data_IF_852180215765
#
_entry.id   IF_852180215765
#
_cell.length_a   1.000
_cell.length_b   1.000
_cell.length_c   1.000
_cell.angle_alpha   90.00
_cell.angle_beta   90.00
_cell.angle_gamma   90.00
#
_symmetry.space_group_name_H-M   'P 1'
#
loop_
_entity.id
_entity.type
_entity.pdbx_description
1 polymer ?
#
# COMPACT_ATOMS: atom_id res chain seq x y z
N UNK A 1 30.51 5.77 -18.45
CA UNK A 1 30.25 5.11 -19.60
C UNK A 1 29.06 3.93 -19.17
N UNK A 2 30.11 2.87 -19.17
CA UNK A 2 29.34 1.79 -18.83
C UNK A 2 28.82 1.80 -17.19
N UNK A 3 29.46 1.93 -16.10
CA UNK A 3 29.17 2.59 -14.83
C UNK A 3 28.04 3.06 -14.52
N UNK A 4 27.81 3.93 -15.60
CA UNK A 4 27.20 5.56 -15.48
C UNK A 4 25.59 4.99 -15.58
N UNK A 5 25.79 3.85 -17.20
CA UNK A 5 24.15 3.26 -17.44
C UNK A 5 23.74 2.35 -16.55
N UNK A 6 25.00 1.16 -15.86
CA UNK A 6 24.62 0.65 -14.80
C UNK A 6 24.33 1.15 -13.73
N UNK A 7 24.48 2.35 -12.96
CA UNK A 7 24.27 3.24 -12.07
C UNK A 7 22.36 3.55 -12.52
N UNK A 8 21.87 3.97 -13.44
CA UNK A 8 21.14 4.64 -13.73
C UNK A 8 19.93 3.45 -13.46
N UNK A 9 20.56 1.90 -14.47
CA UNK A 9 19.68 1.06 -14.44
C UNK A 9 19.19 0.32 -12.79
N UNK A 10 19.81 0.39 -12.30
CA UNK A 10 19.82 0.35 -10.38
C UNK A 10 18.80 1.17 -9.77
N UNK A 11 19.09 2.85 -9.96
CA UNK A 11 18.25 3.75 -9.76
C UNK A 11 16.64 3.57 -10.50
N UNK A 12 16.55 3.26 -11.38
CA UNK A 12 15.39 2.90 -12.22
C UNK A 12 14.44 1.87 -11.56
N UNK A 13 15.16 0.50 -11.35
CA UNK A 13 14.99 -0.52 -10.89
C UNK A 13 14.60 -0.43 -10.01
N UNK A 14 14.72 0.24 -8.54
CA UNK A 14 14.55 0.78 -7.41
C UNK A 14 13.07 1.39 -7.29
N UNK A 15 13.22 2.54 -8.07
CA UNK A 15 12.17 3.57 -8.10
C UNK A 15 10.87 2.68 -8.89
N UNK A 16 11.46 1.67 -9.78
CA UNK A 16 10.15 0.50 -10.29
C UNK A 16 9.07 -0.22 -8.91
N UNK A 17 10.65 -1.16 -8.26
CA UNK A 17 10.16 -1.74 -6.96
C UNK A 17 8.95 -0.71 -5.94
N UNK A 18 9.27 0.31 -5.57
CA UNK A 18 8.78 0.96 -4.46
C UNK A 18 7.66 1.49 -5.09
N UNK A 19 7.44 1.90 -6.60
CA UNK A 19 6.06 2.30 -6.91
C UNK A 19 4.95 0.99 -7.30
N UNK A 20 5.97 -0.10 -7.29
CA UNK A 20 4.76 -1.49 -7.16
C UNK A 20 4.42 -1.93 -5.86
N UNK A 21 5.76 -1.50 -5.01
CA UNK A 21 5.15 -2.27 -3.83
C UNK A 21 3.89 -1.02 -2.95
N UNK A 22 4.09 0.24 -3.50
CA UNK A 22 3.07 1.14 -3.43
C UNK A 22 1.45 0.95 -3.86
N UNK A 23 1.72 0.82 -5.23
CA UNK A 23 0.89 0.32 -5.98
C UNK A 23 -0.13 -1.13 -5.17
N UNK A 24 0.30 -2.24 -4.54
CA UNK A 24 0.02 -3.16 -4.07
C UNK A 24 -0.77 -2.80 -2.73
N UNK A 25 -0.06 -2.15 -2.23
CA UNK A 25 -0.41 -2.00 -0.71
C UNK A 25 -1.84 -1.04 -0.99
N UNK A 26 -2.04 0.03 -1.56
CA UNK A 26 -2.96 0.54 -2.17
C UNK A 26 -4.27 0.20 -2.27
N UNK A 27 -4.15 -0.89 -3.59
CA UNK A 27 -4.95 -1.71 -4.26
C UNK A 27 -5.26 -2.90 -3.10
N UNK A 28 -4.62 -3.16 -2.70
CA UNK A 28 -5.59 -4.16 -1.64
C UNK A 28 -6.17 -3.28 -0.34
N UNK A 29 -5.86 -1.85 0.18
CA UNK A 29 -6.69 -1.63 0.94
C UNK A 29 -7.71 -0.80 0.55
N UNK A 30 -7.80 -0.41 -0.94
CA UNK A 30 -9.15 -0.30 -1.63
C UNK A 30 -9.89 -1.18 -1.69
N UNK A 31 -9.17 -2.32 -1.90
CA UNK A 31 -10.17 -3.52 -2.24
C UNK A 31 -10.63 -4.32 -0.62
N UNK A 32 -10.17 -3.83 0.02
CA UNK A 32 -10.98 -4.47 1.82
C UNK A 32 -11.88 -3.35 1.98
N UNK A 33 -11.78 -2.23 1.90
CA UNK A 33 -12.78 -0.56 1.92
C UNK A 33 -13.73 -1.38 1.17
N UNK A 34 -13.93 -1.80 -0.33
CA UNK A 34 -14.82 -2.25 -0.69
C UNK A 34 -15.89 -3.42 -0.28
N UNK A 35 -14.62 -4.09 -0.01
CA UNK A 35 -15.49 -5.66 0.21
C UNK A 35 -16.59 -5.11 1.76
N UNK A 36 -15.52 -4.33 2.71
CA UNK A 36 -15.79 -4.01 3.95
C UNK A 36 -17.66 -2.96 4.03
N UNK A 37 -17.23 -2.08 2.75
CA UNK A 37 -18.99 -1.50 2.57
C UNK A 37 -19.59 -2.50 1.66
N UNK A 38 -19.20 -3.61 1.24
CA UNK A 38 -20.26 -4.52 0.53
C UNK A 38 -20.40 -5.73 1.27
N UNK A 39 -20.48 -5.85 2.48
CA UNK A 39 -20.19 -6.73 3.53
C UNK A 39 -21.90 -7.25 3.74
N UNK A 40 -22.75 -6.10 3.78
CA UNK A 40 -24.29 -5.80 4.38
C UNK A 40 -24.19 -6.40 5.70
N UNK A 41 -24.70 -7.46 6.08
CA UNK A 41 -24.87 -7.90 7.22
C UNK A 41 -23.92 -9.18 7.67
N UNK A 42 -23.01 -9.80 7.20
CA UNK A 42 -21.76 -10.09 7.16
C UNK A 42 -20.98 -10.05 8.25
N UNK A 43 -20.50 -8.51 8.59
CA UNK A 43 -20.27 -7.59 9.70
C UNK A 43 -20.96 -7.24 10.78
N UNK A 44 -20.63 -7.03 11.56
CA UNK A 44 -21.19 -5.97 12.59
C UNK A 44 -21.03 -4.70 12.08
N UNK A 45 -21.93 -3.52 12.73
CA UNK A 45 -21.93 -2.00 12.34
C UNK A 45 -20.01 -1.82 13.18
N UNK A 46 -19.77 -2.28 14.16
CA UNK A 46 -18.46 -2.10 14.93
C UNK A 46 -17.04 -2.50 14.30
N UNK A 47 -17.31 -4.12 13.56
CA UNK A 47 -15.95 -4.39 12.93
C UNK A 47 -16.03 -3.63 11.50
N UNK A 48 -17.02 -3.55 10.65
CA UNK A 48 -17.00 -2.53 9.17
C UNK A 48 -16.50 -1.00 10.03
N UNK A 49 -16.51 -0.79 10.80
CA UNK A 49 -16.23 0.91 10.99
C UNK A 49 -14.78 0.33 11.56
N UNK A 50 -13.86 -0.64 11.89
CA UNK A 50 -12.85 -0.88 12.81
C UNK A 50 -12.18 -0.83 11.18
N UNK A 51 -12.70 -1.74 10.29
CA UNK A 51 -11.79 -2.35 9.48
C UNK A 51 -11.68 -0.97 7.95
N UNK A 52 -12.78 0.03 7.87
CA UNK A 52 -12.71 1.24 7.48
C UNK A 52 -12.19 2.23 8.05
N UNK A 53 -11.92 1.95 9.53
CA UNK A 53 -10.71 3.07 10.35
C UNK A 53 -9.38 2.43 9.74
N UNK A 54 -9.11 1.06 9.86
CA UNK A 54 -7.53 0.81 9.51
C UNK A 54 -7.41 1.16 7.85
N UNK A 55 -8.41 1.04 7.29
CA UNK A 55 -8.18 1.06 5.81
C UNK A 55 -8.04 2.69 5.49
N UNK A 56 -8.61 3.93 6.26
CA UNK A 56 -8.19 5.02 6.30
C UNK A 56 -7.04 6.00 6.76
N UNK A 57 -6.75 5.19 7.81
CA UNK A 57 -4.53 5.36 8.47
C UNK A 57 -4.34 5.05 7.33
N UNK A 58 -4.27 3.81 6.73
CA UNK A 58 -2.99 3.34 5.86
C UNK A 58 -3.37 3.66 4.71
N UNK A 59 -4.46 4.49 4.11
CA UNK A 59 -4.60 5.42 2.59
C UNK A 59 -3.62 6.63 3.48
N UNK A 60 -3.49 7.27 4.50
CA UNK A 60 -3.45 8.17 5.04
C UNK A 60 -1.76 8.52 4.84
N UNK A 61 -1.21 7.23 5.64
CA UNK A 61 0.20 6.72 5.52
C UNK A 61 0.66 7.05 4.37
N UNK A 62 0.02 6.35 3.23
CA UNK A 62 0.40 6.18 2.35
C UNK A 62 0.55 7.44 1.02
N UNK A 63 -0.15 8.47 1.54
CA UNK A 63 -0.54 9.69 0.87
C UNK A 63 0.73 10.63 1.75
N UNK A 64 1.06 10.25 2.66
CA UNK A 64 2.03 10.94 3.62
C UNK A 64 3.22 10.37 3.30
N UNK A 65 3.77 9.43 3.12
CA UNK A 65 4.92 8.35 2.99
C UNK A 65 4.98 8.26 1.78
N UNK A 66 5.03 8.71 0.29
CA UNK A 66 5.00 8.81 -0.91
C UNK A 66 6.46 8.57 -1.16
N UNK A 67 7.40 8.87 -0.37
CA UNK A 67 8.88 8.38 -0.42
C UNK A 67 9.31 7.18 0.55
N UNK A 68 8.84 6.43 0.86
CA UNK A 68 8.96 5.13 1.54
C UNK A 68 9.58 3.77 0.80
N UNK A 69 10.70 3.59 1.41
CA UNK A 69 11.04 2.17 0.73
C UNK A 69 9.96 0.69 0.91
N UNK A 70 10.48 -0.19 -0.93
CA UNK A 70 9.15 -1.20 -0.82
C UNK A 70 9.15 -1.95 0.28
N UNK A 71 9.97 -2.08 1.31
CA UNK A 71 10.26 -3.07 2.85
C UNK A 71 9.15 -2.26 3.31
N UNK A 72 8.85 -0.75 3.67
CA UNK A 72 8.03 -0.21 4.09
C UNK A 72 6.59 -0.92 3.61
N UNK A 73 6.25 -0.85 2.92
CA UNK A 73 5.00 -0.44 2.50
C UNK A 73 4.39 -2.70 2.16
N UNK A 74 5.51 -3.18 1.84
CA UNK A 74 5.26 -4.62 2.24
C UNK A 74 5.16 -5.33 3.76
N UNK A 75 5.55 -4.42 4.83
CA UNK A 75 5.42 -4.65 6.21
C UNK A 75 4.46 -3.72 6.22
N UNK A 76 3.68 -2.91 5.93
CA UNK A 76 2.77 -2.65 6.41
C UNK A 76 1.42 -3.38 5.42
N UNK A 77 1.44 -3.68 4.39
CA UNK A 77 0.52 -5.10 3.90
C UNK A 77 0.66 -6.21 4.71
N UNK A 78 1.07 -6.50 5.67
CA UNK A 78 1.58 -7.79 6.27
C UNK A 78 0.79 -7.46 7.61
N UNK A 79 1.22 -6.27 8.41
CA UNK A 79 0.09 -5.82 9.59
C UNK A 79 -1.03 -5.50 9.23
N UNK A 80 -1.45 -5.42 7.78
CA UNK A 80 -3.27 -4.99 7.35
C UNK A 80 -3.81 -6.10 7.42
#
# INVERSE_FOLDING_TARGET
>A
MLAEAEKFKQEDDVQRERVAGRNNLESYVYGVKQAAEEAGDRLSSLEKDSVLSKCRETISWIDGNSLAEKEEYEHRLKEL
#
